data_IF_028695373793
#
_entry.id   IF_028695373793
#
_cell.length_a   1.000
_cell.length_b   1.000
_cell.length_c   1.000
_cell.angle_alpha   90.00
_cell.angle_beta   90.00
_cell.angle_gamma   90.00
#
_symmetry.space_group_name_H-M   'P 1'
#
loop_
_entity.id
_entity.type
_entity.pdbx_description
1 polymer ?
#
# COMPACT_ATOMS: atom_id res chain seq x y z
N UNK A 1 9.41 -9.20 -0.13
CA UNK A 1 8.74 -8.20 0.57
C UNK A 1 7.13 -8.49 -0.32
N UNK A 2 7.18 -8.50 -1.84
CA UNK A 2 5.92 -8.40 -2.79
C UNK A 2 4.96 -9.41 -2.57
N UNK A 3 5.38 -10.66 -1.48
CA UNK A 3 4.18 -11.24 -1.72
C UNK A 3 2.95 -11.35 -0.74
N UNK A 4 2.92 -10.23 0.15
CA UNK A 4 1.66 -9.43 0.61
C UNK A 4 0.81 -8.92 -0.34
N UNK A 5 0.88 -8.77 -1.62
CA UNK A 5 0.34 -8.48 -3.08
C UNK A 5 0.27 -9.41 -4.10
N UNK A 6 0.37 -10.50 -3.32
CA UNK A 6 0.78 -12.01 -4.48
C UNK A 6 1.52 -11.35 -6.01
N UNK A 7 2.84 -10.96 -5.37
CA UNK A 7 3.47 -10.34 -6.37
C UNK A 7 3.19 -9.13 -7.58
N UNK A 8 2.12 -8.75 -7.47
CA UNK A 8 1.22 -7.89 -8.42
C UNK A 8 0.79 -6.64 -7.54
N UNK A 9 0.81 -5.58 -8.36
CA UNK A 9 0.54 -4.37 -8.42
C UNK A 9 -0.90 -4.28 -7.71
N UNK A 10 -1.27 -3.79 -6.76
CA UNK A 10 -3.11 -3.57 -6.25
C UNK A 10 -3.25 -2.30 -6.71
N UNK A 11 -4.20 -2.18 -7.76
CA UNK A 11 -4.72 -1.03 -8.63
C UNK A 11 -6.23 -0.87 -8.40
N UNK A 12 -6.08 0.09 -7.44
CA UNK A 12 -7.71 0.89 -6.83
C UNK A 12 -7.97 1.71 -8.23
N UNK A 13 -8.96 2.51 -7.55
CA UNK A 13 -9.51 3.24 -8.50
C UNK A 13 -10.65 4.57 -8.11
N UNK A 14 -10.06 5.29 -7.23
CA UNK A 14 -10.16 6.08 -6.16
C UNK A 14 -10.56 7.66 -7.23
N UNK A 15 -11.51 8.05 -7.45
CA UNK A 15 -11.97 9.13 -8.01
C UNK A 15 -11.52 10.54 -7.15
N UNK A 16 -11.66 10.54 -5.60
CA UNK A 16 -11.48 11.45 -4.58
C UNK A 16 -10.03 10.84 -3.09
N UNK A 17 -9.80 11.90 -2.74
CA UNK A 17 -8.71 11.58 -1.70
C UNK A 17 -9.30 11.17 -0.75
N UNK A 18 -10.28 11.48 -0.22
CA UNK A 18 -11.27 11.34 1.40
C UNK A 18 -11.66 9.48 0.90
N UNK A 19 -11.63 8.87 -0.43
CA UNK A 19 -11.90 7.20 -0.18
C UNK A 19 -10.76 6.46 -0.17
N UNK A 20 -9.34 7.12 -0.26
CA UNK A 20 -8.31 6.73 0.56
C UNK A 20 -7.79 6.04 1.62
N UNK A 21 -8.39 4.52 1.70
CA UNK A 21 -7.64 4.15 3.32
C UNK A 21 -6.28 5.15 3.95
N UNK A 22 -6.23 5.14 5.31
CA UNK A 22 -5.12 4.50 6.05
C UNK A 22 -4.43 4.08 6.01
N UNK A 23 -5.01 2.52 5.42
CA UNK A 23 -4.41 1.00 5.82
C UNK A 23 -5.18 0.01 5.06
N UNK A 24 -4.73 -1.18 5.08
CA UNK A 24 -5.20 -1.93 3.84
C UNK A 24 -4.98 -3.50 4.92
N UNK A 25 -5.56 -4.87 4.51
CA UNK A 25 -5.23 -5.70 4.74
C UNK A 25 -3.72 -6.25 4.62
N UNK A 26 -3.43 -5.78 3.21
CA UNK A 26 -1.64 -6.24 3.33
C UNK A 26 -1.10 -5.18 3.92
N UNK A 27 -1.25 -4.20 4.46
CA UNK A 27 -0.13 -3.62 5.41
C UNK A 27 -0.06 -3.87 6.80
N UNK A 28 -1.72 -4.20 7.01
CA UNK A 28 -1.87 -4.97 8.85
C UNK A 28 -0.55 -6.46 8.85
N UNK A 29 -0.80 -7.61 7.55
CA UNK A 29 -0.66 -8.36 7.63
C UNK A 29 1.08 -8.33 7.14
N UNK A 30 1.41 -6.90 6.83
CA UNK A 30 2.96 -6.69 6.76
C UNK A 30 3.60 -6.17 7.66
N UNK A 31 3.26 -5.35 8.27
CA UNK A 31 2.92 -4.54 10.03
C UNK A 31 3.53 -5.67 10.92
N UNK A 32 2.50 -6.74 10.53
CA UNK A 32 2.62 -8.10 11.71
C UNK A 32 4.03 -9.01 11.23
N UNK A 33 4.29 -9.34 10.35
CA UNK A 33 5.22 -9.89 9.84
C UNK A 33 6.45 -9.13 10.14
N UNK A 34 6.95 -7.95 9.64
CA UNK A 34 7.88 -6.77 10.10
C UNK A 34 8.33 -7.16 11.49
N UNK A 35 7.47 -6.88 12.52
CA UNK A 35 7.32 -6.77 13.82
C UNK A 35 7.85 -7.98 14.52
N UNK A 36 7.92 -9.30 13.79
CA UNK A 36 8.00 -10.37 14.27
C UNK A 36 9.60 -10.63 13.93
N UNK A 37 10.05 -9.79 12.92
CA UNK A 37 11.40 -9.94 12.42
C UNK A 37 12.63 -8.83 13.13
N UNK A 38 11.82 -8.51 14.04
CA UNK A 38 12.68 -7.15 14.74
C UNK A 38 12.89 -5.92 14.21
N UNK A 39 11.63 -5.46 13.40
CA UNK A 39 11.67 -4.13 12.73
C UNK A 39 10.82 -3.06 13.39
N UNK A 40 11.27 -1.67 13.77
CA UNK A 40 10.50 -1.22 14.56
C UNK A 40 9.82 -0.11 14.06
N UNK A 41 8.76 1.04 14.07
CA UNK A 41 8.12 1.98 13.59
C UNK A 41 7.69 1.20 12.17
N UNK A 42 7.24 0.16 12.47
CA UNK A 42 6.44 -0.49 11.20
C UNK A 42 4.53 -0.85 11.67
N UNK A 43 4.17 0.10 12.08
CA UNK A 43 2.45 0.14 11.90
C UNK A 43 2.33 0.14 10.45
N UNK A 44 0.75 -0.75 10.69
CA UNK A 44 0.04 -1.08 9.28
C UNK A 44 -0.12 0.72 8.65
N UNK A 45 -0.10 1.63 9.43
CA UNK A 45 -0.47 2.80 8.07
C UNK A 45 0.85 2.92 7.40
N UNK A 46 1.94 3.01 8.53
CA UNK A 46 3.27 2.93 7.82
C UNK A 46 3.69 2.29 7.06
N UNK A 47 3.23 0.74 7.23
CA UNK A 47 3.39 -0.14 6.09
C UNK A 47 2.71 0.66 4.51
N UNK A 48 1.66 0.45 5.11
CA UNK A 48 0.51 1.01 3.51
C UNK A 48 1.32 2.08 2.96
N UNK A 49 1.61 3.33 3.52
CA UNK A 49 2.30 4.53 3.07
C UNK A 49 3.72 3.92 2.26
N UNK A 50 4.07 3.10 2.70
CA UNK A 50 5.62 2.56 1.90
C UNK A 50 5.05 1.72 0.86
N UNK A 51 3.76 0.60 0.69
CA UNK A 51 3.47 0.11 -0.12
C UNK A 51 2.79 1.22 -1.13
N UNK A 52 2.24 1.87 -0.94
CA UNK A 52 2.10 3.00 -1.73
C UNK A 52 3.46 3.74 -2.81
N UNK A 53 4.12 3.95 -2.01
CA UNK A 53 5.63 4.66 -2.70
C UNK A 53 6.05 3.83 -3.28
N UNK A 54 6.16 2.41 -3.48
CA UNK A 54 7.28 1.58 -4.08
C UNK A 54 6.59 0.62 -5.00
N UNK A 55 4.99 1.45 -5.03
CA UNK A 55 4.58 0.95 -6.40
C UNK A 55 3.52 -0.71 -5.99
N UNK A 56 3.95 -1.25 -4.91
CA UNK A 56 3.32 -2.44 -4.47
C UNK A 56 1.41 -2.29 -4.47
N UNK A 57 0.84 -1.07 -4.22
CA UNK A 57 -0.83 0.04 -4.58
C UNK A 57 -0.07 1.01 -5.32
N UNK A 58 -0.80 1.08 -5.95
CA UNK A 58 -1.38 1.90 -7.05
C UNK A 58 -2.75 2.74 -6.63
N UNK A 59 -2.84 3.55 -5.97
CA UNK A 59 -3.38 4.89 -4.91
C UNK A 59 -3.59 5.69 -5.81
N UNK A 60 -2.76 6.37 -7.34
CA UNK A 60 -3.19 7.39 -7.82
C UNK A 60 -4.64 7.73 -8.35
N UNK A 61 -4.95 9.03 -8.13
CA UNK A 61 -6.49 8.99 -8.34
C UNK A 61 -6.73 8.82 -9.79
N UNK A 62 -8.10 8.07 -10.21
CA UNK A 62 -8.65 8.12 -11.86
C UNK A 62 -8.56 9.26 -12.22
N UNK A 63 -8.11 10.97 -11.86
CA UNK A 63 -8.02 11.46 -12.84
C UNK A 63 -5.97 12.30 -12.91
N UNK A 64 -5.47 11.17 -12.30
CA UNK A 64 -4.03 11.55 -12.22
C UNK A 64 -3.16 11.33 -13.46
N UNK A 65 -2.55 12.22 -14.12
CA UNK A 65 -1.35 11.82 -15.45
C UNK A 65 -1.10 10.06 -14.85
N UNK A 66 -0.72 9.75 -14.07
CA UNK A 66 0.20 8.32 -13.72
C UNK A 66 -0.59 7.32 -13.78
N UNK A 67 -1.83 7.14 -12.95
CA UNK A 67 -2.64 6.32 -12.92
C UNK A 67 -2.53 5.21 -13.82
N UNK A 68 -2.10 5.31 -15.24
CA UNK A 68 -2.01 3.80 -15.72
C UNK A 68 -0.65 4.11 -16.38
N UNK A 69 0.09 4.85 -15.78
CA UNK A 69 1.57 4.10 -15.68
C UNK A 69 2.44 3.72 -14.63
N UNK A 70 2.00 3.14 -13.74
CA UNK A 70 2.06 2.88 -12.37
C UNK A 70 1.27 1.52 -12.39
#
# INVERSE_FOLDING_TARGET
MWKFTKEKTIKNKFKYIQELPSKSKESEEMSKNLKKRGFKFVEPTSCYAFMQATGMVNDHLTSCFKYNKV
#
